data_IF_840625636381
#
_entry.id   IF_840625636381
#
_cell.length_a   1.000
_cell.length_b   1.000
_cell.length_c   1.000
_cell.angle_alpha   90.00
_cell.angle_beta   90.00
_cell.angle_gamma   90.00
#
_symmetry.space_group_name_H-M   'P 1'
#
loop_
_entity.id
_entity.type
_entity.pdbx_description
1 polymer ?
#
# COMPACT_ATOMS: atom_id res chain seq x y z
N UNK A 1 6.21 28.47 22.88
CA UNK A 1 4.93 27.94 23.29
C UNK A 1 3.86 27.69 22.04
N UNK A 2 3.82 27.11 21.30
CA UNK A 2 2.79 26.54 20.96
C UNK A 2 3.43 24.64 20.34
N UNK A 3 2.88 23.90 20.97
CA UNK A 3 3.37 22.88 20.22
C UNK A 3 2.35 22.36 19.77
N UNK A 4 2.56 22.03 18.17
CA UNK A 4 1.39 21.25 17.13
C UNK A 4 1.98 19.70 17.44
N UNK A 5 0.59 18.81 17.83
CA UNK A 5 0.34 17.84 17.70
C UNK A 5 0.48 16.64 16.61
N UNK A 6 1.33 16.06 16.72
CA UNK A 6 1.66 15.18 15.58
C UNK A 6 0.41 14.14 15.78
N UNK A 7 0.11 13.60 14.08
CA UNK A 7 -0.47 12.71 14.00
C UNK A 7 -1.69 12.57 12.76
N UNK A 8 -1.08 12.62 11.44
CA UNK A 8 -2.23 12.16 10.84
C UNK A 8 -2.00 10.83 10.41
N UNK A 9 -2.68 10.08 10.38
CA UNK A 9 -2.72 8.76 10.35
C UNK A 9 -4.29 8.47 9.88
N UNK A 10 -4.52 7.59 8.64
CA UNK A 10 -5.92 7.18 8.13
C UNK A 10 -5.10 6.02 6.75
N UNK A 11 -5.39 5.32 7.23
CA UNK A 11 -6.87 4.38 6.71
C UNK A 11 -6.02 2.63 6.32
N UNK A 12 -6.22 2.05 7.09
CA UNK A 12 -6.27 0.39 7.50
C UNK A 12 -7.59 -0.08 6.33
N UNK A 13 -6.63 -0.57 5.19
CA UNK A 13 -7.00 -1.20 4.37
C UNK A 13 -7.39 -2.93 4.80
N UNK A 14 -8.79 -2.90 5.48
CA UNK A 14 -8.95 -4.55 5.52
C UNK A 14 -9.06 -5.57 4.60
N UNK A 15 -8.39 -6.18 4.43
CA UNK A 15 -8.52 -7.46 3.14
C UNK A 15 -8.98 -8.35 3.98
N UNK A 16 -10.56 -7.98 3.50
CA UNK A 16 -11.54 -9.08 3.55
C UNK A 16 -12.61 -8.31 3.14
N UNK A 17 -13.04 -8.33 2.23
CA UNK A 17 -14.58 -8.22 1.83
C UNK A 17 -15.45 -9.08 2.05
N UNK A 18 -16.36 -8.99 3.45
CA UNK A 18 -17.22 -9.70 3.95
C UNK A 18 -17.74 -9.97 2.71
N UNK A 19 -18.44 -11.27 1.73
CA UNK A 19 -19.19 -11.50 0.95
C UNK A 19 -20.59 -11.28 2.22
N UNK A 20 -20.87 -10.40 2.73
CA UNK A 20 -22.10 -9.96 3.86
C UNK A 20 -22.29 -9.12 4.61
N UNK A 21 -22.65 -7.89 4.03
CA UNK A 21 -23.40 -6.70 4.88
C UNK A 21 -24.48 -6.12 4.03
N UNK A 22 -25.64 -6.72 4.22
CA UNK A 22 -27.01 -6.39 4.04
C UNK A 22 -26.81 -4.84 4.55
N UNK A 23 -26.45 -3.87 4.12
CA UNK A 23 -26.74 -2.41 4.29
C UNK A 23 -26.64 -1.43 3.47
N UNK A 24 -26.27 -2.24 2.05
CA UNK A 24 -26.21 -0.97 0.67
C UNK A 24 -27.69 -0.89 0.14
N UNK A 25 -28.12 0.44 0.02
CA UNK A 25 -29.51 0.80 -0.50
C UNK A 25 -29.25 0.13 -1.87
N UNK A 26 -30.94 -0.65 -1.98
CA UNK A 26 -31.20 -1.15 -2.93
C UNK A 26 -31.01 0.24 -4.55
N UNK A 27 -29.72 -0.34 -5.14
CA UNK A 27 -29.41 0.25 -6.69
C UNK A 27 -27.69 0.46 -7.00
N UNK A 28 -27.12 0.33 -5.87
CA UNK A 28 -25.77 1.12 -5.80
C UNK A 28 -24.94 -0.27 -6.19
N UNK A 29 -25.04 -0.54 -7.56
CA UNK A 29 -23.38 -1.45 -8.56
C UNK A 29 -22.30 -1.11 -7.67
N UNK A 30 -21.58 -1.92 -6.88
CA UNK A 30 -20.01 -2.00 -6.39
C UNK A 30 -19.40 -1.33 -7.68
N UNK A 31 -18.64 -0.55 -6.77
CA UNK A 31 -17.58 -0.26 -8.09
C UNK A 31 -16.37 -1.32 -7.85
N UNK A 32 -16.67 -1.90 -9.13
CA UNK A 32 -15.33 -3.09 -8.66
C UNK A 32 -14.22 -2.59 -10.17
N UNK A 33 -13.13 -2.10 -9.63
CA UNK A 33 -11.83 -2.00 -9.76
C UNK A 33 -11.09 -3.40 -10.20
N UNK A 34 -10.86 -3.81 -11.76
CA UNK A 34 -9.80 -4.97 -11.95
C UNK A 34 -8.38 -4.39 -12.23
N UNK A 35 -7.75 -4.76 -11.91
CA UNK A 35 -5.82 -4.70 -12.10
C UNK A 35 -4.95 -6.33 -12.34
N UNK A 36 -3.94 -6.02 -13.18
CA UNK A 36 -3.07 -6.90 -13.23
C UNK A 36 -2.04 -6.15 -12.46
N UNK A 37 -1.32 -6.85 -11.10
CA UNK A 37 0.40 -6.53 -11.45
C UNK A 37 0.95 -7.11 -11.24
N UNK A 38 2.44 -6.25 -12.36
CA UNK A 38 3.54 -6.50 -12.98
C UNK A 38 4.49 -6.12 -12.82
N UNK A 39 5.78 -7.05 -12.65
CA UNK A 39 7.28 -5.93 -12.22
C UNK A 39 7.96 -6.02 -10.56
N UNK A 40 7.19 -7.14 -9.77
CA UNK A 40 7.00 -6.90 -8.57
C UNK A 40 8.78 -6.95 -7.91
N UNK A 41 8.95 -6.12 -7.56
CA UNK A 41 10.08 -6.15 -6.29
C UNK A 41 9.56 -5.87 -4.97
N UNK A 42 9.52 -6.81 -3.69
CA UNK A 42 9.61 -7.51 -2.84
C UNK A 42 10.57 -6.75 -1.62
N UNK A 43 10.96 -6.15 -0.92
CA UNK A 43 12.11 -5.81 0.05
C UNK A 43 11.41 -6.43 1.72
N UNK A 44 12.01 -7.20 2.39
CA UNK A 44 11.33 -7.33 3.07
C UNK A 44 12.80 -6.68 4.49
N UNK A 45 12.55 -6.34 5.39
CA UNK A 45 13.24 -6.23 6.68
C UNK A 45 12.86 -6.61 8.08
N UNK A 46 13.63 -7.37 9.26
CA UNK A 46 13.06 -7.24 10.38
C UNK A 46 13.76 -6.23 10.99
N UNK A 47 12.69 -5.69 11.64
CA UNK A 47 12.99 -4.31 12.36
C UNK A 47 13.09 -4.42 14.23
N UNK A 48 13.72 -3.47 14.60
CA UNK A 48 13.50 -4.57 16.12
C UNK A 48 12.68 -3.72 16.99
N UNK A 49 11.73 -4.39 17.53
CA UNK A 49 10.71 -4.37 18.33
C UNK A 49 10.64 -2.39 18.98
N UNK A 50 11.74 -1.83 20.04
CA UNK A 50 12.10 -1.05 20.64
C UNK A 50 11.92 0.59 20.00
N UNK A 51 12.90 -0.07 18.07
CA UNK A 51 12.82 1.39 17.17
C UNK A 51 11.84 1.90 16.61
N UNK A 52 10.39 0.63 16.82
CA UNK A 52 9.00 1.10 15.99
C UNK A 52 8.67 2.24 16.95
N UNK A 53 7.70 2.82 16.06
CA UNK A 53 6.75 4.22 16.71
C UNK A 53 5.72 3.62 17.75
N UNK A 54 4.54 3.63 18.33
CA UNK A 54 3.70 3.45 18.51
C UNK A 54 2.48 3.50 17.98
N UNK A 55 1.69 2.05 17.78
CA UNK A 55 0.46 1.94 16.91
C UNK A 55 -0.52 2.65 17.50
N UNK A 56 -1.86 2.84 16.55
CA UNK A 56 -3.24 3.07 17.10
C UNK A 56 -3.85 2.41 17.72
N UNK A 57 -4.78 1.71 18.16
CA UNK A 57 -5.58 1.26 19.19
C UNK A 57 -6.69 0.90 17.74
N UNK A 58 -6.79 -0.31 17.70
CA UNK A 58 -6.76 -1.53 18.53
C UNK A 58 -5.39 -2.77 17.66
N UNK A 59 -4.44 -1.79 16.57
CA UNK A 59 -3.23 -2.63 16.46
C UNK A 59 -2.49 -3.10 17.06
N UNK A 60 -2.00 -4.15 17.10
CA UNK A 60 -0.70 -4.86 17.73
C UNK A 60 0.59 -4.73 16.85
N UNK A 61 1.48 -5.29 17.54
CA UNK A 61 2.55 -5.29 16.72
C UNK A 61 2.64 -6.91 16.54
N UNK A 62 2.67 -7.42 15.18
CA UNK A 62 2.99 -9.03 14.70
C UNK A 62 4.82 -9.01 15.38
N UNK A 63 4.83 -9.64 16.63
CA UNK A 63 6.05 -9.46 17.22
C UNK A 63 6.68 -11.44 16.49
N UNK A 64 7.24 -11.20 16.03
CA UNK A 64 8.43 -12.75 15.53
C UNK A 64 10.01 -12.70 16.63
N UNK A 65 9.97 -13.70 17.26
CA UNK A 65 11.26 -14.04 17.90
C UNK A 65 12.56 -14.45 16.84
N UNK A 66 13.33 -13.59 17.21
CA UNK A 66 14.71 -13.93 16.60
C UNK A 66 15.91 -14.03 17.46
N UNK A 67 17.25 -14.34 17.34
CA UNK A 67 18.15 -14.82 18.38
C UNK A 67 18.73 -13.22 18.89
N UNK A 68 18.36 -12.11 17.67
CA UNK A 68 19.10 -10.92 18.70
C UNK A 68 17.53 -10.08 19.25
N UNK A 69 16.72 -10.79 19.71
CA UNK A 69 15.49 -10.61 20.39
C UNK A 69 14.31 -10.24 19.69
N UNK A 70 12.92 -9.70 19.78
CA UNK A 70 11.76 -9.77 19.32
C UNK A 70 11.93 -8.57 17.98
N UNK A 71 11.63 -8.57 16.99
CA UNK A 71 11.21 -8.11 15.63
C UNK A 71 9.86 -7.61 14.78
N UNK A 72 10.04 -7.41 13.90
CA UNK A 72 8.72 -6.87 13.26
C UNK A 72 9.00 -6.66 12.10
N UNK A 73 8.53 -7.52 11.25
CA UNK A 73 8.26 -7.76 9.76
C UNK A 73 8.13 -6.31 8.95
N UNK A 74 8.74 -5.46 8.23
CA UNK A 74 8.68 -4.08 7.11
C UNK A 74 8.54 -5.08 5.57
N UNK A 75 7.69 -4.31 5.15
CA UNK A 75 7.72 -4.68 3.38
C UNK A 75 8.09 -3.06 2.82
N UNK A 76 8.82 -3.64 1.72
CA UNK A 76 8.39 -2.39 0.56
C UNK A 76 8.21 -3.13 -0.33
N UNK A 77 6.81 -2.93 -0.97
CA UNK A 77 6.44 -3.30 -2.34
C UNK A 77 6.80 -2.08 -3.24
N UNK A 78 7.70 -2.91 -4.42
CA UNK A 78 7.30 -1.47 -5.46
C UNK A 78 6.59 -2.71 -6.87
N UNK A 79 5.57 -2.10 -7.39
CA UNK A 79 5.00 -3.09 -8.24
C UNK A 79 4.34 -2.02 -9.25
N UNK A 80 3.94 -2.35 -10.57
CA UNK A 80 2.80 -1.47 -11.52
C UNK A 80 1.68 -2.52 -11.46
N UNK A 81 0.67 -1.37 -11.28
CA UNK A 81 -0.51 -1.48 -11.83
C UNK A 81 -0.77 -1.12 -13.72
N UNK A 82 -1.32 -2.59 -14.04
CA UNK A 82 -1.11 -2.18 -15.19
C UNK A 82 -2.93 -2.75 -15.77
N UNK A 83 -3.00 -2.09 -16.70
CA UNK A 83 -4.19 -1.77 -17.23
C UNK A 83 -5.71 -1.70 -16.04
N UNK A 84 -5.63 -1.18 -15.28
CA UNK A 84 -6.65 -0.73 -14.00
C UNK A 84 -7.88 -0.28 -14.77
N UNK A 85 -9.09 -0.86 -14.58
CA UNK A 85 -10.18 -0.38 -16.07
C UNK A 85 -11.25 -1.05 -14.33
N UNK A 86 -11.93 0.67 -14.15
CA UNK A 86 -13.37 0.80 -14.09
C UNK A 86 -14.21 0.09 -14.63
N UNK A 87 -15.10 -0.86 -14.11
CA UNK A 87 -16.17 -1.51 -15.03
C UNK A 87 -17.57 -0.45 -15.72
N UNK A 88 -17.36 0.82 -14.34
CA UNK A 88 -18.22 1.53 -15.30
C UNK A 88 -17.85 2.67 -16.22
N UNK A 89 -16.79 2.47 -16.53
CA UNK A 89 -15.81 3.53 -17.57
C UNK A 89 -14.51 2.70 -18.36
N UNK A 90 -15.28 1.60 -19.44
CA UNK A 90 -14.07 1.22 -20.26
C UNK A 90 -13.19 1.25 -20.70
N UNK A 91 -13.35 2.89 -21.13
CA UNK A 91 -12.29 3.24 -22.29
C UNK A 91 -11.12 3.39 -21.48
N UNK A 92 -11.17 4.10 -19.79
CA UNK A 92 -10.15 4.52 -19.49
C UNK A 92 -9.07 2.97 -18.63
N UNK A 93 -8.00 3.15 -19.19
CA UNK A 93 -7.07 2.15 -18.85
C UNK A 93 -5.54 2.78 -18.52
N UNK A 94 -5.85 2.61 -17.17
CA UNK A 94 -4.44 3.43 -16.18
C UNK A 94 -2.92 2.37 -15.96
N UNK A 95 -2.17 2.47 -16.36
CA UNK A 95 -1.23 2.13 -15.63
C UNK A 95 -0.19 3.27 -15.11
N UNK A 96 -0.10 2.52 -13.78
CA UNK A 96 0.90 3.31 -12.98
C UNK A 96 1.57 2.20 -11.95
N UNK A 97 3.22 2.72 -11.90
CA UNK A 97 3.89 2.25 -10.67
C UNK A 97 3.51 2.87 -9.23
N UNK A 98 3.55 1.41 -7.97
CA UNK A 98 3.15 1.80 -6.75
C UNK A 98 4.18 1.85 -5.81
N UNK A 99 4.99 1.92 -4.85
CA UNK A 99 5.61 1.63 -3.84
C UNK A 99 4.70 1.93 -2.44
N UNK A 100 4.58 0.70 -1.73
CA UNK A 100 3.94 0.73 -0.43
C UNK A 100 4.78 -0.19 0.84
N UNK A 101 5.29 1.19 1.74
CA UNK A 101 5.64 0.36 2.72
C UNK A 101 5.05 0.39 3.59
N UNK A 102 5.09 -0.88 4.24
CA UNK A 102 4.01 -1.81 5.11
C UNK A 102 4.78 -2.24 6.22
N UNK A 103 4.12 -2.56 7.71
CA UNK A 103 4.19 -3.30 8.64
C UNK A 103 3.56 -4.07 8.36
N UNK A 104 3.81 -5.49 9.31
CA UNK A 104 3.06 -6.28 9.65
C UNK A 104 2.39 -6.30 11.22
N UNK A 105 1.26 -6.85 11.12
CA UNK A 105 0.72 -6.19 12.44
C UNK A 105 -0.87 -7.43 12.99
N UNK A 106 -1.27 -6.92 14.16
CA UNK A 106 -2.30 -7.55 14.12
C UNK A 106 -3.09 -6.61 14.51
N UNK A 107 -4.49 -7.40 14.02
CA UNK A 107 -5.99 -6.22 14.93
C UNK A 107 -6.32 -6.16 16.22
N UNK A 108 -7.42 -5.79 16.30
CA UNK A 108 -7.95 -5.92 17.61
C UNK A 108 -8.37 -7.32 18.13
N UNK A 109 -9.23 -8.24 16.97
CA UNK A 109 -9.20 -9.38 17.01
C UNK A 109 -8.10 -10.73 17.10
N UNK A 110 -7.14 -9.80 16.79
CA UNK A 110 -5.64 -10.53 16.89
C UNK A 110 -5.49 -11.25 15.47
N UNK A 111 -5.93 -11.26 14.43
CA UNK A 111 -6.06 -11.55 12.76
C UNK A 111 -5.15 -10.56 12.54
N UNK A 112 -3.82 -11.46 11.59
CA UNK A 112 -2.78 -10.56 11.02
C UNK A 112 -3.24 -9.90 10.06
N UNK A 113 -2.67 -8.44 9.95
CA UNK A 113 -3.50 -7.25 9.26
C UNK A 113 -1.90 -6.74 8.73
N UNK A 114 -2.25 -5.77 7.80
CA UNK A 114 -0.85 -5.29 7.47
C UNK A 114 -1.60 -3.62 7.47
N UNK A 115 -0.16 -2.79 8.06
CA UNK A 115 -0.66 -1.22 8.33
C UNK A 115 0.26 -0.81 7.28
N UNK A 116 -0.57 0.73 6.47
CA UNK A 116 0.34 1.05 5.40
C UNK A 116 0.79 2.25 5.77
N UNK A 117 2.31 2.50 5.96
CA UNK A 117 3.02 3.46 6.65
C UNK A 117 2.78 4.86 5.55
N UNK A 118 3.29 4.25 4.06
CA UNK A 118 3.44 5.53 2.82
C UNK A 118 2.84 4.65 1.54
N UNK A 119 2.37 5.11 0.96
CA UNK A 119 2.31 4.89 -0.24
C UNK A 119 2.46 5.84 -1.63
N UNK A 120 3.50 5.69 -2.26
CA UNK A 120 3.94 6.34 -2.88
C UNK A 120 3.32 5.91 -4.35
N UNK A 121 3.22 7.27 -5.49
CA UNK A 121 2.31 6.94 -6.40
C UNK A 121 2.17 8.01 -7.14
N UNK A 122 2.56 8.44 -9.00
CA UNK A 122 2.73 9.52 -9.38
C UNK A 122 1.33 10.32 -9.47
N UNK A 123 1.56 11.54 -9.26
CA UNK A 123 0.78 12.39 -8.38
C UNK A 123 -0.74 12.56 -9.74
N UNK A 124 -0.52 12.02 -11.01
CA UNK A 124 -1.85 12.19 -11.43
C UNK A 124 -2.94 10.99 -10.94
N UNK A 125 -2.08 10.30 -10.50
CA UNK A 125 -3.06 8.81 -9.38
C UNK A 125 -2.96 9.92 -7.88
N UNK A 126 -2.34 10.32 -7.56
CA UNK A 126 -2.69 10.93 -6.21
C UNK A 126 -4.44 11.39 -5.83
N UNK A 127 -4.97 11.96 -6.67
CA UNK A 127 -6.40 12.46 -6.14
C UNK A 127 -6.81 11.36 -5.77
N UNK A 128 -7.36 10.81 -6.89
CA UNK A 128 -7.82 9.27 -6.36
C UNK A 128 -7.74 8.38 -5.34
N UNK A 129 -6.17 8.23 -5.37
CA UNK A 129 -6.11 7.23 -4.24
C UNK A 129 -5.80 8.00 -2.62
N UNK A 130 -5.85 9.47 -2.51
CA UNK A 130 -6.36 9.63 -1.13
C UNK A 130 -7.56 10.68 -1.10
N UNK A 131 -8.29 10.68 -1.97
CA UNK A 131 -9.94 11.17 -2.03
C UNK A 131 -11.16 9.99 -1.99
N UNK A 132 -10.41 9.44 -2.77
CA UNK A 132 -11.52 7.60 -2.68
C UNK A 132 -11.26 6.45 -1.94
N UNK A 133 -9.63 6.83 -1.78
CA UNK A 133 -9.39 5.10 -1.19
C UNK A 133 -8.89 5.49 0.35
N UNK A 134 -8.90 6.59 0.53
CA UNK A 134 -8.61 7.33 1.94
C UNK A 134 -6.99 6.85 1.90
N UNK A 135 -6.21 6.23 1.40
CA UNK A 135 -4.88 5.97 1.47
C UNK A 135 -3.90 6.67 2.21
N UNK A 136 -2.82 6.34 2.90
CA UNK A 136 -1.73 7.29 2.94
C UNK A 136 -0.62 7.58 2.01
N UNK A 137 -1.20 8.12 1.05
CA UNK A 137 -0.64 8.17 -0.50
C UNK A 137 0.50 9.55 -0.59
N UNK A 138 1.39 9.80 -0.85
CA UNK A 138 2.56 10.73 -1.12
C UNK A 138 2.96 10.51 -2.47
N UNK A 139 2.93 11.70 -3.56
CA UNK A 139 3.48 11.96 -4.38
C UNK A 139 5.20 11.47 -4.56
N UNK A 140 5.33 11.04 -5.37
CA UNK A 140 6.37 10.38 -5.84
C UNK A 140 7.06 10.26 -7.64
N UNK A 141 8.40 10.49 -8.27
CA UNK A 141 8.44 10.52 -9.26
C UNK A 141 9.36 9.02 -9.46
N UNK A 142 8.66 8.23 -10.42
CA UNK A 142 8.99 6.53 -10.75
C UNK A 142 10.12 6.57 -12.17
N UNK A 143 11.57 5.85 -11.81
CA UNK A 143 12.19 5.46 -13.05
C UNK A 143 12.05 3.94 -12.94
N UNK A 144 11.40 3.37 -13.86
CA UNK A 144 11.05 1.86 -14.38
C UNK A 144 11.84 1.50 -15.44
N UNK A 145 12.35 -0.06 -15.43
CA UNK A 145 13.33 -0.81 -16.10
C UNK A 145 11.55 -1.08 -17.37
N UNK A 146 12.11 -0.71 -18.51
CA UNK A 146 10.82 -0.94 -19.81
C UNK A 146 10.93 -2.27 -20.58
N UNK A 147 11.11 -3.25 -19.79
CA UNK A 147 12.01 -4.51 -20.82
C UNK A 147 11.69 -4.80 -22.12
N UNK A 148 9.79 -4.42 -22.12
CA UNK A 148 9.56 -4.92 -23.66
C UNK A 148 10.03 -3.64 -24.27
N UNK A 149 10.61 -2.25 -24.07
CA UNK A 149 10.98 -1.41 -25.27
C UNK A 149 12.59 -1.24 -24.95
N UNK A 150 13.24 -1.76 -24.14
CA UNK A 150 14.62 -1.97 -24.20
C UNK A 150 14.71 -3.24 -23.52
N UNK A 151 15.61 -4.43 -24.67
CA UNK A 151 15.31 -6.08 -24.24
C UNK A 151 17.49 -5.87 -23.67
N UNK A 152 17.58 -4.94 -24.14
CA UNK A 152 19.30 -4.94 -24.11
C UNK A 152 19.78 -3.89 -23.04
N UNK A 153 18.86 -3.12 -22.33
CA UNK A 153 19.31 -2.54 -21.08
C UNK A 153 20.08 -3.55 -19.90
N UNK A 154 20.77 -3.33 -19.37
CA UNK A 154 21.72 -3.70 -18.74
C UNK A 154 21.76 -3.93 -17.01
N UNK A 155 20.36 -4.17 -17.00
CA UNK A 155 19.94 -4.11 -15.72
C UNK A 155 18.45 -3.73 -15.02
N UNK A 156 17.11 -4.23 -14.40
CA UNK A 156 16.58 -4.12 -14.13
C UNK A 156 16.82 -2.84 -12.77
N UNK A 157 16.70 -1.71 -12.88
CA UNK A 157 16.99 -0.60 -12.06
C UNK A 157 15.76 -0.01 -11.85
N UNK A 158 15.22 -0.11 -10.82
CA UNK A 158 14.36 0.73 -10.10
C UNK A 158 14.97 1.95 -9.40
N UNK A 159 14.04 3.43 -9.76
CA UNK A 159 14.06 4.25 -9.28
C UNK A 159 12.87 4.86 -8.23
N UNK A 160 13.13 5.29 -7.26
CA UNK A 160 11.61 6.31 -6.47
C UNK A 160 12.35 7.52 -6.40
N UNK A 161 11.77 8.76 -6.29
CA UNK A 161 12.50 9.98 -6.19
C UNK A 161 11.30 10.54 -5.48
N UNK A 162 10.94 10.87 -4.26
CA UNK A 162 10.01 11.77 -3.35
C UNK A 162 10.68 13.18 -3.38
#
# INVERSE_FOLDING_TARGET
MLSEPAGRWRTILRGSWPAGSDCAPEGSKPMIFRTVLRDCLVLNWALPLGSLPPLPEPLRYQIHPCNDGPHVIASALLFRHERLRLDSVPLVRLSYPQLSLRLCVLDGDGAPAVLFRSILVPGWVLPTVRLVAGQPAQLARFSYPRPSKTPEAPGWRWQVKQ
#
